data_IF_482887097350
#
_entry.id   IF_482887097350
#
_cell.length_a   1.000
_cell.length_b   1.000
_cell.length_c   1.000
_cell.angle_alpha   90.00
_cell.angle_beta   90.00
_cell.angle_gamma   90.00
#
_symmetry.space_group_name_H-M   'P 1'
#
loop_
_entity.id
_entity.type
_entity.pdbx_description
1 polymer ?
#
# COMPACT_ATOMS: atom_id res chain seq x y z
N UNK A 1 -88.39 -28.86 9.09
CA UNK A 1 -88.68 -28.38 7.96
C UNK A 1 -87.29 -27.68 7.94
N UNK A 2 -86.28 -28.24 7.89
CA UNK A 2 -84.80 -27.65 8.15
C UNK A 2 -84.34 -26.29 6.53
N UNK A 3 -84.48 -25.17 7.57
CA UNK A 3 -84.13 -24.19 6.48
C UNK A 3 -82.21 -24.20 6.87
N UNK A 4 -81.29 -24.10 5.52
CA UNK A 4 -79.92 -24.32 5.46
C UNK A 4 -79.61 -22.68 5.22
N UNK A 5 -79.11 -21.89 6.00
CA UNK A 5 -78.31 -20.65 6.05
C UNK A 5 -77.30 -21.11 5.07
N UNK A 6 -76.43 -20.41 4.19
CA UNK A 6 -75.18 -20.29 3.02
C UNK A 6 -74.83 -19.14 3.55
N UNK A 7 -73.76 -19.59 4.47
CA UNK A 7 -72.98 -18.28 4.46
C UNK A 7 -71.98 -18.18 3.47
N UNK A 8 -71.78 -16.73 2.80
CA UNK A 8 -71.01 -16.74 1.63
C UNK A 8 -69.64 -16.20 2.96
N UNK A 9 -68.88 -16.39 2.26
CA UNK A 9 -67.46 -15.52 2.89
C UNK A 9 -66.85 -15.60 1.62
N UNK A 10 -67.17 -13.90 2.02
CA UNK A 10 -66.24 -12.98 0.46
C UNK A 10 -64.63 -12.70 1.21
N UNK A 11 -63.97 -13.99 0.53
CA UNK A 11 -62.70 -13.28 0.75
C UNK A 11 -62.34 -11.87 0.24
N UNK A 12 -61.97 -10.83 0.50
CA UNK A 12 -61.11 -9.83 0.41
C UNK A 12 -59.92 -9.72 0.43
N UNK A 13 -59.32 -10.20 -1.17
CA UNK A 13 -58.18 -10.40 -1.52
C UNK A 13 -57.40 -8.80 -1.72
N UNK A 14 -56.80 -9.01 -0.12
CA UNK A 14 -56.06 -6.98 -0.36
C UNK A 14 -54.37 -7.39 -1.22
N UNK A 15 -54.71 -7.26 -2.34
CA UNK A 15 -53.49 -7.10 -3.16
C UNK A 15 -52.66 -6.02 -2.47
N UNK A 16 -51.48 -5.95 -1.79
CA UNK A 16 -50.09 -5.29 -1.85
C UNK A 16 -49.58 -5.24 -2.75
N UNK A 17 -50.04 -3.99 -3.32
CA UNK A 17 -49.14 -3.83 -4.52
C UNK A 17 -47.65 -3.19 -3.97
N UNK A 18 -46.86 -4.55 -4.12
CA UNK A 18 -45.64 -3.76 -3.64
C UNK A 18 -44.90 -2.56 -4.86
N UNK A 19 -45.11 -1.76 -4.45
CA UNK A 19 -44.17 -0.88 -5.26
C UNK A 19 -43.15 -0.76 -5.59
N UNK A 20 -42.40 -1.10 -6.15
CA UNK A 20 -41.06 -1.66 -6.67
C UNK A 20 -40.48 -0.23 -6.29
N UNK A 21 -39.47 -0.37 -5.00
CA UNK A 21 -38.51 0.97 -4.90
C UNK A 21 -37.42 0.76 -6.15
N UNK A 22 -37.88 1.64 -6.68
CA UNK A 22 -37.31 2.62 -8.08
C UNK A 22 -36.02 2.75 -7.39
N UNK A 23 -35.08 2.27 -7.00
CA UNK A 23 -33.46 2.94 -6.91
C UNK A 23 -33.43 4.07 -7.73
N UNK A 24 -33.80 5.30 -7.61
CA UNK A 24 -33.54 6.49 -8.35
C UNK A 24 -32.44 6.31 -8.84
N UNK A 25 -31.73 5.38 -9.87
CA UNK A 25 -30.31 5.75 -10.22
C UNK A 25 -30.05 7.12 -10.32
N UNK A 26 -29.40 8.11 -9.87
CA UNK A 26 -29.11 9.27 -9.98
C UNK A 26 -27.81 9.76 -10.93
N UNK A 27 -28.37 9.52 -12.71
CA UNK A 27 -27.84 9.56 -13.58
C UNK A 27 -27.11 10.88 -13.61
N UNK A 28 -27.44 12.21 -12.89
CA UNK A 28 -26.45 12.80 -12.84
C UNK A 28 -24.99 12.98 -11.77
N UNK A 29 -25.61 11.98 -10.73
CA UNK A 29 -24.66 11.57 -9.87
C UNK A 29 -23.21 10.67 -10.31
N UNK A 30 -24.01 9.08 -11.44
CA UNK A 30 -23.31 8.62 -12.95
C UNK A 30 -22.58 9.57 -13.53
N UNK A 31 -23.42 10.44 -13.90
CA UNK A 31 -22.53 10.61 -15.22
C UNK A 31 -21.51 12.09 -14.54
N UNK A 32 -21.53 12.02 -13.79
CA UNK A 32 -20.36 13.00 -12.90
C UNK A 32 -19.49 12.30 -12.45
N UNK A 33 -19.76 10.68 -11.95
CA UNK A 33 -18.64 9.86 -11.31
C UNK A 33 -17.83 9.45 -12.80
N UNK A 34 -18.61 9.08 -13.77
CA UNK A 34 -18.00 8.83 -15.73
C UNK A 34 -16.94 9.50 -15.94
N UNK A 35 -17.64 10.93 -15.64
CA UNK A 35 -16.68 12.04 -16.06
C UNK A 35 -15.38 11.83 -15.39
N UNK A 36 -15.65 11.86 -14.18
CA UNK A 36 -14.43 11.97 -13.48
C UNK A 36 -13.16 11.13 -13.17
N UNK A 37 -14.25 10.16 -13.67
CA UNK A 37 -12.89 8.56 -14.08
C UNK A 37 -12.46 8.68 -15.09
N UNK A 38 -13.32 9.46 -16.10
CA UNK A 38 -12.49 9.08 -17.71
C UNK A 38 -11.58 10.42 -17.52
N UNK A 39 -11.63 11.56 -16.51
CA UNK A 39 -10.47 12.82 -16.38
C UNK A 39 -9.51 12.29 -15.63
N UNK A 40 -9.17 11.52 -15.12
CA UNK A 40 -8.75 10.58 -13.70
C UNK A 40 -7.57 9.58 -14.86
N UNK A 41 -8.92 9.03 -15.98
CA UNK A 41 -7.41 7.99 -16.68
C UNK A 41 -6.96 8.95 -17.54
N UNK A 42 -7.04 10.35 -17.98
CA UNK A 42 -6.38 10.71 -18.46
C UNK A 42 -5.30 11.69 -18.34
N UNK A 43 -4.86 11.71 -17.03
CA UNK A 43 -3.82 12.37 -16.12
C UNK A 43 -2.52 11.82 -16.72
N UNK A 44 -1.84 12.73 -17.15
CA UNK A 44 -0.52 12.44 -18.18
C UNK A 44 0.43 12.41 -17.14
N UNK A 45 1.51 11.93 -17.47
CA UNK A 45 2.65 11.91 -16.48
C UNK A 45 3.54 12.71 -15.81
N UNK A 46 3.48 14.08 -16.10
CA UNK A 46 3.60 15.11 -15.47
C UNK A 46 2.74 15.77 -14.84
N UNK A 47 1.71 15.65 -14.49
CA UNK A 47 0.62 15.30 -13.70
C UNK A 47 0.55 14.61 -12.36
N UNK A 48 0.52 13.38 -13.04
CA UNK A 48 1.06 12.03 -11.70
C UNK A 48 2.16 12.22 -10.82
N UNK A 49 3.03 12.86 -11.51
CA UNK A 49 4.63 13.49 -11.16
C UNK A 49 4.20 14.49 -10.30
N UNK A 50 3.57 15.86 -10.36
CA UNK A 50 2.96 16.78 -9.78
C UNK A 50 2.11 16.26 -8.11
N UNK A 51 1.15 15.64 -8.36
CA UNK A 51 0.25 15.24 -7.34
C UNK A 51 1.54 14.47 -6.50
N UNK A 52 2.37 13.56 -7.03
CA UNK A 52 3.42 12.85 -6.25
C UNK A 52 3.87 13.33 -5.20
N UNK A 53 4.70 15.02 -6.38
CA UNK A 53 5.77 15.78 -5.36
C UNK A 53 4.71 16.20 -4.33
N UNK A 54 4.00 16.66 -4.59
CA UNK A 54 2.96 17.64 -3.51
C UNK A 54 2.44 16.85 -2.12
N UNK A 55 2.22 15.38 -2.36
CA UNK A 55 2.04 14.45 -0.98
C UNK A 55 3.16 13.91 -0.90
N UNK A 56 4.03 13.73 -1.32
CA UNK A 56 5.50 13.60 -0.41
C UNK A 56 5.92 14.97 0.38
N UNK A 57 6.15 16.30 -0.38
CA UNK A 57 5.93 17.30 -0.04
C UNK A 57 5.14 17.24 1.99
N UNK A 58 3.96 17.21 1.20
CA UNK A 58 3.11 16.64 2.81
C UNK A 58 3.65 15.74 3.60
N UNK A 59 3.71 14.49 3.51
CA UNK A 59 4.61 14.17 4.26
C UNK A 59 5.50 14.41 4.96
N UNK A 60 6.00 14.60 4.24
CA UNK A 60 7.84 15.16 5.10
C UNK A 60 7.23 16.47 5.66
N UNK A 61 6.65 17.13 5.29
CA UNK A 61 6.08 18.35 6.44
C UNK A 61 5.04 17.94 7.89
N UNK A 62 4.34 16.72 8.04
CA UNK A 62 4.08 15.67 8.76
C UNK A 62 3.90 15.08 9.36
N UNK A 63 5.34 14.63 9.27
CA UNK A 63 6.04 13.82 9.98
C UNK A 63 8.02 13.90 9.56
N UNK A 64 7.99 13.92 11.54
CA UNK A 64 9.38 14.28 12.06
C UNK A 64 10.50 13.63 10.87
N UNK A 65 11.06 14.12 9.92
CA UNK A 65 11.98 14.06 9.15
C UNK A 65 13.42 13.63 10.42
N UNK A 66 14.07 12.97 10.04
CA UNK A 66 15.51 12.55 10.51
C UNK A 66 16.50 13.56 9.91
N UNK A 67 17.28 14.78 10.93
CA UNK A 67 18.43 15.64 10.06
C UNK A 67 20.01 14.18 9.43
N UNK A 68 20.33 14.89 8.64
CA UNK A 68 21.75 14.52 7.88
C UNK A 68 22.56 13.59 8.69
N UNK A 69 23.00 14.23 10.21
CA UNK A 69 23.62 13.70 10.95
C UNK A 69 23.13 12.23 11.79
N UNK A 70 21.89 12.08 12.01
CA UNK A 70 20.78 11.54 12.58
C UNK A 70 21.56 10.04 12.68
N UNK A 71 21.83 9.18 13.56
CA UNK A 71 22.12 8.06 13.15
C UNK A 71 20.98 7.08 12.46
N UNK A 72 20.26 7.01 12.15
CA UNK A 72 19.45 6.42 11.50
C UNK A 72 19.66 6.84 9.88
N UNK A 73 19.67 8.18 9.73
CA UNK A 73 19.73 8.55 8.04
C UNK A 73 21.27 7.89 8.18
N UNK A 74 21.95 8.33 8.33
CA UNK A 74 23.71 7.57 8.36
C UNK A 74 23.29 6.03 8.15
N UNK A 75 22.57 5.30 8.60
CA UNK A 75 22.16 4.02 8.86
C UNK A 75 21.63 3.95 7.21
N UNK A 76 20.81 4.41 6.77
CA UNK A 76 20.46 4.44 5.49
C UNK A 76 20.87 4.75 4.31
N UNK A 77 21.84 5.84 4.38
CA UNK A 77 23.08 6.19 3.52
C UNK A 77 23.70 5.45 2.97
N UNK A 78 24.41 4.22 4.48
CA UNK A 78 25.33 3.41 3.94
C UNK A 78 24.21 2.16 3.35
N UNK A 79 23.62 1.85 3.58
CA UNK A 79 23.12 0.69 3.62
C UNK A 79 22.46 1.04 1.92
N UNK A 80 21.95 2.15 1.75
CA UNK A 80 21.29 2.73 -0.43
C UNK A 80 22.53 3.20 -0.84
N UNK A 81 23.93 3.05 -0.22
CA UNK A 81 24.91 3.50 -1.22
C UNK A 81 24.93 2.97 -2.46
N UNK A 82 25.23 3.55 -3.23
CA UNK A 82 25.19 3.61 -5.08
C UNK A 82 23.80 2.85 -5.40
N UNK A 83 22.85 3.55 -4.65
CA UNK A 83 21.48 2.86 -5.37
C UNK A 83 20.98 4.46 -5.88
N UNK A 84 21.24 4.81 -6.98
CA UNK A 84 20.62 6.02 -7.45
C UNK A 84 19.57 6.31 -8.65
N UNK A 85 19.16 4.90 -9.28
CA UNK A 85 18.14 5.09 -9.63
C UNK A 85 17.52 3.21 -9.62
N UNK A 86 15.99 3.35 -10.04
CA UNK A 86 15.13 2.21 -10.01
C UNK A 86 14.71 2.46 -11.42
N UNK A 87 15.11 1.81 -12.49
CA UNK A 87 14.41 1.49 -14.07
C UNK A 87 15.07 2.94 -14.86
N UNK A 88 15.32 3.64 -14.62
CA UNK A 88 15.05 5.26 -14.55
C UNK A 88 14.28 6.09 -13.82
N UNK A 89 14.29 5.61 -12.77
CA UNK A 89 13.10 6.25 -11.44
C UNK A 89 14.79 6.87 -10.45
N UNK A 90 15.04 8.23 -10.55
CA UNK A 90 15.95 8.53 -9.66
C UNK A 90 15.09 8.62 -8.14
N UNK A 91 15.36 7.59 -7.25
CA UNK A 91 15.51 7.06 -5.80
C UNK A 91 15.99 8.44 -5.24
N UNK A 92 15.11 8.53 -4.03
CA UNK A 92 14.93 9.26 -2.88
C UNK A 92 15.03 9.03 -1.35
N UNK A 93 16.04 8.41 -0.48
CA UNK A 93 15.94 8.28 0.49
C UNK A 93 15.39 9.03 1.99
N UNK A 94 14.39 8.94 2.50
CA UNK A 94 14.28 9.60 4.32
C UNK A 94 13.90 8.78 5.49
N UNK A 95 14.91 8.65 6.34
CA UNK A 95 13.65 8.37 7.42
C UNK A 95 12.92 8.88 8.42
N UNK A 96 11.47 8.95 8.46
CA UNK A 96 11.01 9.16 9.40
C UNK A 96 10.64 8.59 10.68
N UNK A 97 11.01 9.71 11.93
CA UNK A 97 11.58 9.26 13.34
C UNK A 97 9.47 9.13 14.08
N UNK A 98 8.89 8.20 13.89
CA UNK A 98 7.94 7.58 13.70
C UNK A 98 7.97 6.44 14.79
N UNK A 99 6.67 5.99 15.60
CA UNK A 99 6.66 4.97 16.33
C UNK A 99 6.07 3.73 15.52
N UNK A 100 5.48 3.99 14.42
CA UNK A 100 4.60 2.80 13.28
C UNK A 100 5.77 2.22 12.64
N UNK A 101 5.77 0.71 12.43
CA UNK A 101 6.57 0.10 12.05
C UNK A 101 6.21 -0.18 10.02
N UNK A 102 6.66 0.70 9.37
CA UNK A 102 6.46 0.68 7.97
C UNK A 102 7.43 1.26 7.21
N UNK A 103 7.66 0.80 5.74
CA UNK A 103 8.41 1.49 4.81
C UNK A 103 7.07 1.70 3.65
N UNK A 104 7.82 2.60 2.80
CA UNK A 104 6.84 2.65 1.86
C UNK A 104 7.27 3.43 0.57
N UNK A 105 7.12 3.39 -0.71
CA UNK A 105 7.77 3.82 -1.93
C UNK A 105 6.49 4.62 -2.92
N UNK A 106 7.01 5.79 -3.53
CA UNK A 106 6.02 6.61 -4.48
C UNK A 106 6.29 6.04 -5.56
N UNK A 107 5.60 7.06 -6.40
CA UNK A 107 5.97 6.83 -8.01
C UNK A 107 6.69 7.48 -8.13
N UNK A 108 7.26 8.21 -7.57
CA UNK A 108 8.62 9.52 -8.12
C UNK A 108 10.24 8.84 -7.78
N UNK A 109 10.01 7.92 -7.22
CA UNK A 109 10.85 7.30 -6.39
C UNK A 109 11.46 7.66 -5.02
N UNK A 110 10.75 8.36 -4.10
CA UNK A 110 10.81 8.41 -2.93
C UNK A 110 10.34 7.21 -2.25
N UNK A 111 11.60 7.37 -1.43
CA UNK A 111 11.23 6.25 -0.49
C UNK A 111 11.15 6.47 1.01
N UNK A 112 10.34 6.18 1.82
CA UNK A 112 10.29 6.31 3.20
C UNK A 112 10.30 5.35 4.00
N UNK A 113 11.08 5.46 5.20
CA UNK A 113 11.79 3.84 6.26
C UNK A 113 11.18 4.97 7.11
N UNK A 114 10.58 4.04 8.19
CA UNK A 114 10.09 4.60 9.58
C UNK A 114 11.10 3.81 10.48
N UNK A 115 11.67 5.08 11.17
CA UNK A 115 12.95 4.46 12.49
C UNK A 115 12.51 3.19 13.33
N UNK A 116 11.42 2.88 13.86
CA UNK A 116 10.77 1.78 14.34
C UNK A 116 10.95 0.21 13.35
N UNK A 117 10.77 0.94 12.33
CA UNK A 117 11.26 0.04 11.40
C UNK A 117 12.77 -0.89 10.98
N UNK A 118 13.51 0.22 11.59
CA UNK A 118 14.87 -0.36 11.85
C UNK A 118 15.64 -0.56 12.78
N UNK A 119 14.81 -0.34 13.95
CA UNK A 119 15.36 -0.79 15.12
C UNK A 119 14.71 -2.35 15.57
N UNK A 120 13.96 -2.53 14.53
CA UNK A 120 13.42 -4.21 14.57
C UNK A 120 14.18 -4.91 13.50
N UNK A 121 15.03 -4.36 12.48
CA UNK A 121 15.35 -5.31 11.41
C UNK A 121 17.35 -5.44 11.64
N UNK A 122 17.88 -6.08 11.70
CA UNK A 122 19.22 -5.98 10.82
C UNK A 122 19.84 -5.11 9.73
N UNK A 123 20.69 -4.95 9.45
CA UNK A 123 21.22 -4.24 8.12
C UNK A 123 20.54 -4.87 6.80
N UNK A 124 20.88 -6.45 6.75
CA UNK A 124 20.61 -7.09 5.56
C UNK A 124 18.94 -7.28 5.98
N UNK A 125 18.14 -7.78 6.44
CA UNK A 125 16.85 -7.42 6.35
C UNK A 125 16.25 -6.47 5.97
N UNK A 126 16.77 -4.93 6.76
CA UNK A 126 16.09 -3.97 6.29
C UNK A 126 16.89 -3.40 4.71
N UNK A 127 17.68 -3.90 4.44
CA UNK A 127 18.11 -3.90 2.50
C UNK A 127 16.93 -4.99 2.18
N UNK A 128 16.98 -5.85 2.59
CA UNK A 128 15.87 -6.73 1.93
C UNK A 128 14.56 -6.01 1.43
N UNK A 129 13.76 -5.27 2.58
CA UNK A 129 12.67 -4.75 2.32
C UNK A 129 13.14 -3.49 1.53
N UNK A 130 14.10 -2.37 1.71
CA UNK A 130 14.48 -1.72 0.90
C UNK A 130 14.49 -2.43 -0.36
N UNK A 131 14.94 -2.81 -0.88
CA UNK A 131 14.87 -3.82 -2.30
C UNK A 131 13.42 -4.09 -2.76
N UNK A 132 12.44 -4.58 -1.69
CA UNK A 132 11.22 -4.87 -2.32
C UNK A 132 10.81 -3.45 -2.63
N UNK A 133 10.68 -2.35 -1.52
CA UNK A 133 10.07 -1.20 -1.78
C UNK A 133 10.86 -0.46 -3.02
N UNK A 134 11.79 -1.08 -3.48
CA UNK A 134 12.85 -0.42 -5.14
C UNK A 134 11.93 -1.28 -6.21
N UNK A 135 11.61 -2.46 -5.74
CA UNK A 135 10.97 -3.45 -6.76
C UNK A 135 9.55 -2.79 -7.11
N UNK A 136 8.73 -2.02 -6.36
CA UNK A 136 7.82 -1.40 -6.70
C UNK A 136 7.72 -0.52 -7.51
N UNK A 137 8.67 0.51 -7.08
CA UNK A 137 9.00 1.62 -8.42
C UNK A 137 9.43 0.79 -9.77
N UNK A 138 10.20 0.32 -9.91
CA UNK A 138 11.00 -0.38 -10.75
C UNK A 138 9.90 -1.15 -11.68
N UNK A 139 8.97 -1.64 -11.19
CA UNK A 139 7.71 -2.55 -12.06
C UNK A 139 6.44 -1.62 -12.19
N UNK A 140 6.66 -0.02 -11.87
CA UNK A 140 5.72 0.90 -11.84
C UNK A 140 4.11 0.46 -10.72
N UNK A 141 4.50 -0.17 -9.51
CA UNK A 141 3.32 -0.84 -9.14
C UNK A 141 3.17 0.50 -7.83
N UNK A 142 3.81 0.98 -7.29
CA UNK A 142 3.55 2.40 -6.88
C UNK A 142 3.03 3.36 -7.53
N UNK A 143 3.03 3.79 -8.82
CA UNK A 143 2.71 4.76 -9.67
C UNK A 143 1.37 4.08 -9.98
N UNK A 144 0.87 2.63 -10.44
CA UNK A 144 -0.64 2.28 -10.20
C UNK A 144 -1.35 2.71 -9.14
N UNK A 145 -0.22 2.32 -8.12
CA UNK A 145 -1.35 2.39 -6.38
C UNK A 145 -1.56 3.88 -6.42
N UNK A 146 -0.77 4.58 -6.61
CA UNK A 146 -0.98 5.79 -6.29
C UNK A 146 -1.95 6.85 -7.12
N UNK A 147 -2.03 6.11 -8.13
CA UNK A 147 -3.52 6.24 -9.83
C UNK A 147 -4.58 6.34 -8.84
N UNK A 148 -4.41 4.69 -8.32
CA UNK A 148 -6.30 4.41 -7.94
C UNK A 148 -6.65 5.27 -6.68
N UNK A 149 -5.37 5.32 -6.19
CA UNK A 149 -5.32 6.20 -4.51
C UNK A 149 -6.16 7.71 -4.98
N UNK A 150 -5.59 8.13 -5.98
CA UNK A 150 -5.51 9.67 -6.39
C UNK A 150 -7.23 9.70 -7.11
N UNK A 151 -7.50 8.84 -8.16
CA UNK A 151 -9.27 8.66 -8.24
C UNK A 151 -10.26 8.32 -7.19
N UNK A 152 -9.67 7.37 -6.55
CA UNK A 152 -10.47 7.51 -5.74
C UNK A 152 -10.79 8.57 -4.80
N UNK A 153 -9.86 9.39 -3.84
CA UNK A 153 -9.97 10.51 -3.60
C UNK A 153 -10.56 11.98 -5.05
N UNK A 154 -10.33 11.86 -5.81
CA UNK A 154 -10.73 12.71 -6.59
C UNK A 154 -12.23 12.61 -7.29
N UNK A 155 -13.01 11.05 -6.89
CA UNK A 155 -14.25 10.81 -6.79
C UNK A 155 -15.17 11.68 -5.82
N UNK A 156 -14.44 11.68 -4.94
CA UNK A 156 -14.89 12.66 -3.88
C UNK A 156 -15.12 14.19 -3.96
N UNK A 157 -14.22 14.97 -4.13
CA UNK A 157 -13.98 16.01 -4.20
C UNK A 157 -14.08 16.99 -5.20
N UNK A 158 -13.47 16.41 -6.71
CA UNK A 158 -13.81 17.25 -7.60
C UNK A 158 -12.59 17.63 -8.08
N UNK A 159 -11.45 16.78 -8.00
CA UNK A 159 -10.09 17.47 -8.50
C UNK A 159 -10.37 17.75 -10.13
N UNK A 160 -10.17 19.06 -10.08
CA UNK A 160 -10.27 19.47 -11.37
C UNK A 160 -9.11 20.07 -12.34
N UNK A 161 -8.68 19.27 -13.26
CA UNK A 161 -7.43 19.74 -14.29
C UNK A 161 -8.33 20.63 -14.76
N UNK A 162 -7.69 22.20 -14.22
CA UNK A 162 -7.86 23.43 -15.27
C UNK A 162 -6.80 23.33 -16.12
N UNK A 163 -6.62 23.26 -17.53
CA UNK A 163 -6.53 23.21 -18.61
C UNK A 163 -4.61 23.39 -18.90
N UNK A 164 -4.64 21.31 -18.18
CA UNK A 164 -3.58 20.81 -18.50
C UNK A 164 -2.60 20.87 -17.03
N UNK A 165 -2.87 22.09 -15.97
CA UNK A 165 -2.25 22.03 -14.94
C UNK A 165 -2.69 21.35 -13.73
N UNK A 166 -1.78 20.65 -12.79
CA UNK A 166 -2.41 19.86 -11.47
C UNK A 166 -3.75 20.92 -10.57
N UNK A 167 -4.41 20.66 -10.41
CA UNK A 167 -4.98 21.57 -9.28
C UNK A 167 -4.31 21.06 -7.71
N UNK A 168 -3.76 22.39 -7.13
CA UNK A 168 -3.34 22.05 -6.00
C UNK A 168 -4.49 21.34 -5.01
N UNK A 169 -3.76 20.57 -4.26
CA UNK A 169 -4.59 19.44 -3.23
C UNK A 169 -4.57 20.23 -1.88
N UNK A 170 -5.77 20.04 -1.14
CA UNK A 170 -6.07 20.64 0.22
C UNK A 170 -5.28 19.63 0.92
N UNK A 171 -4.77 20.16 2.39
CA UNK A 171 -4.32 19.38 3.62
C UNK A 171 -4.97 18.07 4.06
N UNK A 172 -6.83 18.47 3.97
CA UNK A 172 -8.06 17.61 3.46
C UNK A 172 -8.21 16.07 2.83
N UNK A 173 -7.42 16.75 1.34
CA UNK A 173 -7.65 15.70 -0.36
C UNK A 173 -6.44 14.96 0.16
N UNK A 174 -5.02 15.72 0.83
CA UNK A 174 -3.88 14.93 0.76
C UNK A 174 -3.68 13.73 1.90
N UNK A 175 -4.57 14.23 3.27
CA UNK A 175 -4.74 13.02 3.80
C UNK A 175 -5.36 12.06 3.79
N UNK A 176 -6.91 12.27 2.94
CA UNK A 176 -7.81 11.42 2.20
C UNK A 176 -7.16 10.67 1.03
N UNK A 177 -6.32 11.14 0.02
CA UNK A 177 -5.12 10.48 -0.63
C UNK A 177 -3.82 9.57 0.29
N UNK A 178 -3.54 9.76 1.60
CA UNK A 178 -3.03 8.80 2.03
C UNK A 178 -3.26 7.89 2.70
N UNK A 179 -4.63 8.16 3.47
CA UNK A 179 -5.99 6.66 3.38
C UNK A 179 -6.09 6.00 2.95
N UNK A 180 -6.37 6.55 1.41
CA UNK A 180 -6.57 5.78 0.46
C UNK A 180 -5.09 4.55 -0.25
N UNK A 181 -4.13 5.25 0.05
CA UNK A 181 -2.62 4.93 0.15
C UNK A 181 -2.85 3.53 1.19
N UNK A 182 -2.75 3.65 2.01
CA UNK A 182 -2.75 2.95 3.63
C UNK A 182 -3.54 1.53 3.20
N UNK A 183 -4.76 1.85 2.80
CA UNK A 183 -5.75 1.65 2.21
C UNK A 183 -5.23 0.34 0.91
N UNK A 184 -4.68 0.72 -0.25
CA UNK A 184 -4.59 0.22 -1.12
C UNK A 184 -3.76 -1.21 -1.14
N UNK A 185 -4.13 -2.59 -1.62
CA UNK A 185 -3.24 -3.42 -1.61
C UNK A 185 -2.66 -3.78 -3.09
N UNK A 186 -1.53 -4.38 -2.68
CA UNK A 186 -0.87 -4.85 -3.58
C UNK A 186 -1.25 -6.41 -4.16
N UNK A 187 -1.35 -6.87 -5.46
CA UNK A 187 -1.78 -7.93 -5.68
C UNK A 187 -0.66 -9.66 -5.42
N UNK A 188 -1.05 -10.40 -5.72
CA UNK A 188 0.17 -11.32 -4.91
C UNK A 188 1.04 -11.48 -6.19
N UNK A 189 0.69 -10.91 -7.14
CA UNK A 189 1.59 -10.59 -8.77
C UNK A 189 2.73 -10.05 -8.33
N UNK A 190 2.22 -8.87 -7.87
CA UNK A 190 2.99 -7.35 -7.52
C UNK A 190 3.63 -8.09 -6.31
N UNK A 191 3.31 -8.55 -5.19
CA UNK A 191 4.53 -8.75 -4.19
C UNK A 191 5.30 -9.50 -4.55
N UNK A 192 4.87 -10.52 -5.42
CA UNK A 192 5.93 -11.42 -5.67
C UNK A 192 7.24 -11.26 -6.89
N UNK A 193 6.79 -9.90 -7.99
CA UNK A 193 7.51 -9.63 -8.59
C UNK A 193 8.70 -8.79 -7.82
N UNK A 194 7.98 -8.02 -6.55
CA UNK A 194 8.77 -6.88 -5.50
C UNK A 194 9.84 -8.07 -4.60
N UNK A 195 9.22 -9.47 -4.39
CA UNK A 195 9.86 -9.94 -3.26
C UNK A 195 11.19 -10.42 -4.05
N UNK A 196 10.90 -11.07 -5.33
CA UNK A 196 12.14 -11.43 -6.27
C UNK A 196 13.27 -9.92 -6.42
N UNK A 197 12.43 -9.15 -6.76
CA UNK A 197 13.30 -7.82 -7.11
C UNK A 197 14.05 -7.79 -5.85
N UNK A 198 13.53 -7.42 -4.70
CA UNK A 198 14.54 -7.43 -3.19
C UNK A 198 15.49 -8.93 -2.76
N UNK A 199 14.96 -10.29 -3.15
CA UNK A 199 16.09 -11.10 -3.45
C UNK A 199 17.25 -11.11 -4.29
N UNK A 200 17.11 -10.59 -5.07
CA UNK A 200 18.15 -10.37 -6.42
C UNK A 200 19.07 -9.13 -5.51
N UNK A 201 18.70 -8.44 -5.43
CA UNK A 201 19.09 -7.02 -4.60
C UNK A 201 20.08 -7.39 -3.80
N UNK A 202 19.64 -8.29 -2.72
CA UNK A 202 20.36 -8.70 -1.95
C UNK A 202 21.70 -9.24 -2.54
N UNK A 203 21.49 -10.68 -3.26
CA UNK A 203 22.33 -11.42 -3.99
C UNK A 203 23.18 -10.27 -4.39
N UNK A 204 22.55 -8.93 -5.38
CA UNK A 204 24.26 -8.17 -6.35
C UNK A 204 24.73 -7.67 -5.05
N UNK A 205 24.23 -7.04 -3.95
CA UNK A 205 24.77 -6.36 -3.02
C UNK A 205 26.19 -7.28 -2.19
N UNK A 206 26.02 -8.66 -2.31
CA UNK A 206 26.93 -9.56 -1.76
C UNK A 206 26.43 -9.74 -0.74
N UNK A 207 24.63 -9.71 -0.41
CA UNK A 207 23.95 -10.38 0.88
C UNK A 207 23.25 -11.64 0.86
N UNK A 208 23.07 -11.85 2.19
CA UNK A 208 22.65 -13.48 1.93
C UNK A 208 21.21 -12.88 1.97
N UNK A 209 20.36 -13.71 0.85
CA UNK A 209 19.01 -13.67 0.37
C UNK A 209 18.17 -13.98 1.14
N UNK A 210 18.13 -14.90 2.07
CA UNK A 210 17.51 -15.31 3.15
C UNK A 210 17.01 -14.11 4.11
N UNK A 211 17.67 -13.10 4.30
CA UNK A 211 17.49 -12.00 4.81
C UNK A 211 15.63 -11.45 4.34
N UNK A 212 15.37 -11.65 3.12
CA UNK A 212 14.21 -11.54 3.00
C UNK A 212 12.90 -12.21 3.58
N UNK A 213 13.50 -13.44 4.44
CA UNK A 213 12.64 -14.67 4.69
C UNK A 213 12.59 -13.97 5.81
N UNK A 214 13.44 -13.80 6.45
CA UNK A 214 13.95 -13.22 8.24
C UNK A 214 13.25 -11.95 8.20
N UNK A 215 13.28 -11.26 7.18
CA UNK A 215 12.67 -9.52 7.48
C UNK A 215 11.12 -9.84 7.78
N UNK A 216 10.62 -11.07 7.04
CA UNK A 216 9.21 -11.37 6.67
C UNK A 216 8.67 -12.10 8.16
N UNK A 217 9.68 -13.53 8.72
CA UNK A 217 9.26 -13.51 10.13
C UNK A 217 8.87 -12.81 11.02
N UNK A 218 10.06 -12.03 11.05
CA UNK A 218 10.50 -10.70 12.08
C UNK A 218 9.06 -9.72 12.00
N UNK A 219 8.55 -9.46 10.87
CA UNK A 219 7.23 -8.65 10.95
C UNK A 219 6.20 -9.26 10.91
N UNK A 220 6.23 -11.11 10.50
CA UNK A 220 4.80 -11.76 11.61
C UNK A 220 5.17 -11.38 12.77
N UNK A 221 6.02 -12.07 13.18
CA UNK A 221 6.29 -12.11 14.59
C UNK A 221 5.52 -11.09 15.81
N UNK A 222 5.83 -9.99 15.24
CA UNK A 222 5.45 -8.79 15.94
C UNK A 222 3.75 -8.67 15.10
N UNK A 223 3.26 -8.93 14.44
CA UNK A 223 1.55 -9.45 14.51
C UNK A 223 1.11 -9.91 15.08
N UNK A 224 2.10 -11.50 15.86
CA UNK A 224 1.53 -12.03 16.45
C UNK A 224 1.30 -12.02 18.07
N UNK A 225 2.09 -10.89 18.22
CA UNK A 225 2.95 -10.91 19.73
C UNK A 225 2.16 -9.29 20.05
N UNK A 226 1.33 -8.51 18.70
CA UNK A 226 0.66 -7.51 19.33
C UNK A 226 -1.22 -7.85 19.46
N UNK A 227 -1.49 -9.21 19.25
CA UNK A 227 -2.30 -9.71 19.50
C UNK A 227 -3.72 -8.89 18.86
N UNK A 228 -4.93 -9.50 18.83
CA UNK A 228 -6.07 -9.47 18.40
C UNK A 228 -6.31 -7.80 18.38
N UNK A 229 -6.09 -7.17 19.13
CA UNK A 229 -6.36 -5.61 18.89
C UNK A 229 -5.50 -5.12 18.13
N UNK A 230 -5.96 -4.40 17.16
CA UNK A 230 -5.87 -4.19 15.77
C UNK A 230 -5.31 -2.83 16.38
N UNK A 231 -4.18 -2.37 17.02
CA UNK A 231 -3.72 -1.20 17.13
C UNK A 231 -3.21 -0.82 16.08
N UNK A 232 -3.54 0.24 15.71
CA UNK A 232 -3.43 1.44 14.04
C UNK A 232 -2.15 1.55 14.16
N UNK A 233 -0.57 1.17 14.72
CA UNK A 233 0.42 1.40 14.45
C UNK A 233 1.13 0.32 13.99
N UNK A 234 0.80 -1.03 13.66
CA UNK A 234 1.72 -2.17 12.70
C UNK A 234 0.80 -2.54 11.36
N UNK A 235 -0.36 -2.43 11.78
CA UNK A 235 -1.50 -2.75 10.64
C UNK A 235 -1.11 -2.18 9.14
N UNK A 236 -0.53 -1.05 8.77
CA UNK A 236 -0.32 -0.06 7.79
C UNK A 236 0.23 -1.32 6.77
N UNK A 237 1.91 -1.69 7.46
CA UNK A 237 2.59 -2.24 6.31
C UNK A 237 2.04 -3.75 6.21
N UNK A 238 1.47 -4.55 6.86
CA UNK A 238 0.64 -5.77 7.24
C UNK A 238 -0.61 -5.24 5.80
N UNK A 239 -1.14 -4.45 5.79
CA UNK A 239 -2.65 -4.11 5.16
C UNK A 239 -2.23 -3.96 3.72
N UNK A 240 -1.09 -3.20 3.28
CA UNK A 240 -0.47 -2.96 1.72
C UNK A 240 0.17 -4.16 1.78
N UNK A 241 0.83 -5.05 1.93
CA UNK A 241 2.13 -6.25 1.56
C UNK A 241 0.80 -7.47 2.42
N UNK A 242 0.46 -8.08 1.77
CA UNK A 242 -0.20 -9.36 2.54
C UNK A 242 0.19 -10.51 2.07
N UNK A 243 -0.50 -11.60 2.75
CA UNK A 243 -0.07 -13.11 2.39
C UNK A 243 1.79 -13.28 2.86
N UNK A 244 1.55 -12.97 4.38
CA UNK A 244 3.28 -13.05 4.61
C UNK A 244 3.92 -14.71 4.77
N UNK A 245 2.98 -15.65 4.66
CA UNK A 245 3.42 -17.29 5.31
C UNK A 245 3.69 -17.80 3.98
N UNK A 246 2.84 -17.17 2.82
CA UNK A 246 3.37 -17.88 1.52
C UNK A 246 4.39 -16.65 1.42
N UNK A 247 4.88 -15.85 1.54
CA UNK A 247 6.37 -15.03 1.28
C UNK A 247 6.96 -16.00 1.76
N UNK A 248 7.49 -15.73 3.34
CA UNK A 248 8.25 -16.28 4.01
C UNK A 248 8.55 -17.67 2.82
N UNK A 249 7.85 -18.81 3.07
CA UNK A 249 8.13 -20.01 2.29
C UNK A 249 8.43 -19.83 1.07
N UNK A 250 8.12 -19.34 -0.14
CA UNK A 250 8.64 -18.77 -1.10
C UNK A 250 9.80 -18.20 -1.28
N UNK A 251 10.53 -17.69 -0.36
CA UNK A 251 11.93 -17.05 -0.25
C UNK A 251 12.74 -18.05 0.28
N UNK A 252 12.74 -19.05 1.14
CA UNK A 252 13.06 -19.86 1.92
C UNK A 252 13.42 -20.70 0.97
N UNK A 253 11.95 -21.23 0.16
CA UNK A 253 12.39 -22.53 -0.69
C UNK A 253 13.19 -22.36 -2.42
N UNK A 254 13.57 -20.78 -2.55
CA UNK A 254 13.92 -20.36 -3.51
C UNK A 254 15.29 -20.36 -2.89
N UNK A 255 15.73 -19.71 -1.90
CA UNK A 255 16.50 -19.67 -1.38
C UNK A 255 17.50 -21.04 -1.46
N UNK A 256 16.79 -22.02 -0.68
CA UNK A 256 17.29 -23.46 -0.75
C UNK A 256 17.83 -24.18 -1.99
N UNK A 257 16.56 -23.98 -2.74
CA UNK A 257 17.04 -24.66 -4.48
C UNK A 257 17.92 -24.02 -5.25
N UNK A 258 18.24 -23.04 -4.45
CA UNK A 258 19.76 -21.91 -5.29
C UNK A 258 21.18 -22.70 -4.25
N UNK A 259 20.61 -23.59 -3.16
CA UNK A 259 21.95 -23.93 -2.79
C UNK A 259 22.27 -22.58 -1.22
N UNK A 260 21.91 -21.93 -1.24
CA UNK A 260 21.85 -21.22 -0.16
C UNK A 260 21.53 -20.87 1.26
N UNK A 261 22.62 -21.14 2.32
CA UNK A 261 22.38 -21.67 3.36
C UNK A 261 22.18 -20.44 4.17
N UNK A 262 20.87 -20.48 5.19
CA UNK A 262 20.68 -19.64 6.34
C UNK A 262 21.55 -18.84 6.83
N UNK A 263 21.32 -17.56 7.58
CA UNK A 263 22.28 -17.22 8.17
C UNK A 263 22.49 -18.04 9.29
N UNK A 264 23.71 -17.86 9.84
CA UNK A 264 24.11 -18.88 10.97
C UNK A 264 23.56 -18.37 12.28
N UNK A 265 23.20 -16.82 12.55
CA UNK A 265 22.21 -16.26 13.63
C UNK A 265 20.91 -16.20 12.68
N UNK A 266 20.77 -17.09 13.56
CA UNK A 266 18.71 -17.56 13.03
C UNK A 266 18.10 -16.38 12.92
N UNK A 267 17.23 -16.04 11.81
CA UNK A 267 16.46 -15.57 11.51
C UNK A 267 15.37 -15.26 13.06
N UNK A 268 15.79 -13.88 13.61
CA UNK A 268 15.11 -14.71 15.27
C UNK A 268 13.55 -14.70 14.96
N UNK A 269 13.22 -15.58 15.62
CA UNK A 269 11.50 -16.00 15.32
C UNK A 269 11.78 -17.62 14.96
N UNK A 270 12.65 -18.44 15.06
CA UNK A 270 12.24 -19.65 15.10
C UNK A 270 12.33 -20.92 16.61
N UNK A 271 11.17 -20.29 17.09
CA UNK A 271 10.92 -20.95 17.90
C UNK A 271 9.71 -20.90 18.17
#
# INVERSE_FOLDING_TARGET
MKHRFTLLLAALCCLSAATPASAQFNLKKAIGSAAKATQAATLTDAQMAAYVKEYIDWMDEHNPVCEDDDPYTLRLNRLTEGLADADGIALNFKVYRVIDVNAFACADGSIRVFSSLMDIMTDDELLGVIGHEVGHIAHRDSKKGFRTALLTSALRDGVSSSGGKAAQLTDSQLGDLGEALVNATYSQKQERDADDYGYEFLQKSGKNPWAMACSFRRLKAMQEEAGVEKSSKINQLFSTHPDLDVRIQRMEERATTEGIEPPAQECACAE
#
